data_IF_406525060353
#
_entry.id   IF_406525060353
#
_cell.length_a   1.000
_cell.length_b   1.000
_cell.length_c   1.000
_cell.angle_alpha   90.00
_cell.angle_beta   90.00
_cell.angle_gamma   90.00
#
_symmetry.space_group_name_H-M   'P 1'
#
loop_
_entity.id
_entity.type
_entity.pdbx_description
1 polymer ?
#
# COMPACT_ATOMS: atom_id res chain seq x y z
N UNK A 1 14.99 28.61 -17.34
CA UNK A 1 15.42 27.21 -17.94
C UNK A 1 16.37 26.50 -15.93
N UNK A 2 14.89 25.82 -15.13
CA UNK A 2 15.13 24.57 -14.34
C UNK A 2 13.73 23.73 -14.36
N UNK A 3 14.09 22.46 -15.55
CA UNK A 3 13.23 21.66 -15.12
C UNK A 3 13.67 21.01 -14.13
N UNK A 4 13.53 21.15 -13.06
CA UNK A 4 14.21 20.23 -11.78
C UNK A 4 13.58 19.00 -11.92
N UNK A 5 14.37 18.29 -12.68
CA UNK A 5 14.58 16.35 -12.41
C UNK A 5 14.20 15.76 -10.98
N UNK A 6 12.75 15.53 -10.51
CA UNK A 6 12.30 14.86 -10.08
C UNK A 6 12.76 13.87 -10.04
N UNK A 7 13.60 13.02 -9.16
CA UNK A 7 14.64 11.99 -8.99
C UNK A 7 13.29 10.94 -8.83
N UNK A 8 13.05 10.13 -10.14
CA UNK A 8 12.28 9.35 -9.58
C UNK A 8 12.89 8.28 -8.56
N UNK A 9 11.92 7.94 -6.91
CA UNK A 9 12.60 7.60 -6.31
C UNK A 9 12.65 6.11 -6.28
N UNK A 10 13.85 5.22 -6.28
CA UNK A 10 13.86 3.93 -6.54
C UNK A 10 13.70 3.01 -5.01
N UNK A 11 13.02 2.12 -5.26
CA UNK A 11 12.89 1.51 -3.79
C UNK A 11 13.51 0.11 -3.97
N UNK A 12 14.47 -0.66 -3.34
CA UNK A 12 14.47 -2.59 -3.34
C UNK A 12 13.40 -2.93 -2.66
N UNK A 13 12.68 -3.76 -3.62
CA UNK A 13 11.85 -4.88 -3.06
C UNK A 13 12.49 -6.00 -3.78
N UNK A 14 12.84 -6.77 -2.71
CA UNK A 14 12.89 -9.03 -3.61
C UNK A 14 14.04 -8.43 -4.37
N UNK A 15 15.18 -7.21 -3.84
CA UNK A 15 16.07 -7.54 -4.58
C UNK A 15 16.29 -6.84 -6.16
N UNK A 16 15.14 -6.14 -6.54
CA UNK A 16 14.92 -5.15 -7.63
C UNK A 16 14.25 -3.71 -6.79
N UNK A 17 15.36 -2.73 -7.93
CA UNK A 17 15.45 -1.39 -8.01
C UNK A 17 13.78 -1.27 -8.42
N UNK A 18 12.56 -1.01 -8.39
CA UNK A 18 11.38 -0.76 -8.97
C UNK A 18 10.92 0.77 -8.33
N UNK A 19 10.52 1.31 -9.05
CA UNK A 19 9.87 3.13 -8.78
C UNK A 19 8.79 2.24 -8.40
N UNK A 20 7.90 3.77 -7.71
CA UNK A 20 6.88 3.71 -6.75
C UNK A 20 5.24 3.40 -7.20
N UNK A 21 5.31 3.65 -8.80
CA UNK A 21 4.41 3.50 -9.68
C UNK A 21 4.27 2.21 -10.31
N UNK A 22 5.62 1.72 -10.78
CA UNK A 22 5.60 0.14 -10.81
C UNK A 22 4.98 -1.06 -9.36
N UNK A 23 5.46 -0.60 -8.15
CA UNK A 23 5.53 -1.15 -7.09
C UNK A 23 3.77 -1.22 -6.71
N UNK A 24 3.20 0.30 -6.94
CA UNK A 24 1.80 0.34 -6.57
C UNK A 24 1.10 -0.24 -7.07
N UNK A 25 1.45 -0.63 -9.04
CA UNK A 25 0.65 -1.11 -10.35
C UNK A 25 0.47 -2.63 -9.42
N UNK A 26 2.07 -3.26 -9.05
CA UNK A 26 2.28 -4.11 -8.43
C UNK A 26 1.24 -5.25 -7.73
N UNK A 27 0.93 -4.22 -6.85
CA UNK A 27 0.43 -4.63 -5.69
C UNK A 27 -0.89 -4.26 -5.25
N UNK A 28 -1.53 -3.46 -6.11
CA UNK A 28 -3.16 -3.21 -6.32
C UNK A 28 -4.10 -4.58 -6.17
N UNK A 29 -3.89 -5.53 -6.84
CA UNK A 29 -4.71 -6.78 -5.89
C UNK A 29 -4.63 -6.90 -4.35
N UNK A 30 -3.70 -6.90 -4.03
CA UNK A 30 -3.54 -7.49 -2.96
C UNK A 30 -4.31 -5.66 -1.70
N UNK A 31 -4.42 -4.72 -2.41
CA UNK A 31 -4.87 -3.93 -1.55
C UNK A 31 -6.69 -4.41 -1.35
N UNK A 32 -6.90 -4.82 -2.95
CA UNK A 32 -8.42 -5.26 -2.96
C UNK A 32 -8.37 -5.90 -2.14
N UNK A 33 -7.59 -7.30 -2.43
CA UNK A 33 -8.16 -8.26 -0.98
C UNK A 33 -7.97 -8.12 -0.13
N UNK A 34 -7.74 -7.12 0.68
CA UNK A 34 -7.15 -6.36 2.21
C UNK A 34 -8.45 -6.39 2.17
N UNK A 35 -8.59 -5.21 1.42
CA UNK A 35 -10.30 -4.07 1.65
C UNK A 35 -11.17 -5.03 1.80
N UNK A 36 -11.72 -6.32 0.63
CA UNK A 36 -12.81 -6.94 0.43
C UNK A 36 -12.39 -8.48 1.84
N UNK A 37 -11.18 -8.25 2.35
CA UNK A 37 -11.42 -9.03 3.59
C UNK A 37 -12.06 -8.55 4.70
N UNK A 38 -11.57 -6.68 4.76
CA UNK A 38 -11.92 -6.04 6.04
C UNK A 38 -13.46 -5.82 5.68
N UNK A 39 -14.05 -5.43 4.06
CA UNK A 39 -15.43 -5.14 4.08
C UNK A 39 -16.47 -6.26 4.43
N UNK A 40 -16.40 -7.21 4.48
CA UNK A 40 -16.90 -8.74 4.20
C UNK A 40 -17.83 -8.43 6.16
N UNK A 41 -16.79 -7.98 7.22
CA UNK A 41 -17.61 -7.20 8.35
C UNK A 41 -18.45 -6.25 8.66
N UNK A 42 -18.35 -5.29 7.54
CA UNK A 42 -18.85 -4.14 7.99
C UNK A 42 -20.26 -3.38 7.45
N UNK A 43 -20.94 -3.02 7.89
CA UNK A 43 -22.37 -2.22 7.18
C UNK A 43 -22.33 -2.00 5.61
N UNK A 44 -23.65 -2.78 5.28
CA UNK A 44 -23.77 -2.09 3.98
C UNK A 44 -23.88 -0.80 3.50
N UNK A 45 -23.71 0.33 4.29
CA UNK A 45 -23.15 1.49 3.80
C UNK A 45 -21.63 1.85 3.65
N UNK A 46 -21.43 1.53 3.99
CA UNK A 46 -19.24 1.32 3.82
C UNK A 46 -19.08 0.67 2.42
N UNK A 47 -18.95 1.78 1.86
CA UNK A 47 -18.08 1.47 0.51
C UNK A 47 -16.98 0.89 0.22
N UNK A 48 -16.48 0.26 -0.44
CA UNK A 48 -15.49 -1.21 -0.52
C UNK A 48 -14.26 -0.39 -1.00
N UNK A 49 -14.41 0.62 -2.30
CA UNK A 49 -13.95 1.61 -2.88
C UNK A 49 -13.14 2.87 -2.05
N UNK A 50 -13.83 3.32 -1.01
CA UNK A 50 -13.41 3.98 0.13
C UNK A 50 -11.98 3.47 1.00
N UNK A 51 -12.42 2.21 1.26
CA UNK A 51 -11.48 0.99 2.00
C UNK A 51 -10.54 0.81 0.65
N UNK A 52 -10.45 0.93 -0.17
CA UNK A 52 -9.19 0.66 -1.47
C UNK A 52 -8.67 1.73 -1.15
N UNK A 53 -8.94 2.99 -1.47
CA UNK A 53 -8.28 3.94 -1.33
C UNK A 53 -7.76 4.15 -0.26
N UNK A 54 -7.99 3.62 1.14
CA UNK A 54 -7.38 4.36 2.00
C UNK A 54 -6.39 3.08 1.91
N UNK A 55 -6.80 1.82 1.74
CA UNK A 55 -5.43 0.66 1.66
C UNK A 55 -4.09 1.33 0.71
N UNK A 56 -4.61 2.07 -0.26
CA UNK A 56 -3.81 2.47 -1.14
C UNK A 56 -2.57 3.66 -0.71
N UNK A 57 -3.27 4.08 0.33
CA UNK A 57 -2.49 5.60 0.84
C UNK A 57 -1.31 4.31 2.08
N UNK A 58 -2.25 3.15 2.77
CA UNK A 58 -1.46 2.30 3.74
C UNK A 58 -0.24 1.49 2.36
N UNK A 59 -0.36 1.24 1.30
CA UNK A 59 0.69 0.73 0.49
C UNK A 59 1.71 1.47 0.70
N UNK A 60 1.53 2.66 0.37
CA UNK A 60 2.29 3.94 -0.34
C UNK A 60 3.50 3.97 0.73
N UNK A 61 2.79 4.39 2.21
CA UNK A 61 3.33 4.70 3.36
C UNK A 61 4.45 3.03 3.22
N UNK A 62 3.80 2.24 3.33
CA UNK A 62 4.47 0.88 3.49
C UNK A 62 5.75 0.66 2.12
N UNK A 63 5.65 1.22 1.32
CA UNK A 63 6.79 1.68 -0.29
C UNK A 63 7.86 2.59 0.53
N UNK A 64 7.20 3.33 1.38
CA UNK A 64 8.29 4.24 1.81
C UNK A 64 9.42 3.83 3.12
N UNK A 65 8.79 2.73 3.94
CA UNK A 65 9.47 2.41 5.15
C UNK A 65 9.68 0.93 5.17
N UNK A 66 9.77 0.16 4.05
CA UNK A 66 9.90 -1.62 4.18
C UNK A 66 11.35 -1.32 4.03
N UNK A 67 11.76 -1.99 4.55
CA UNK A 67 13.23 -2.22 5.12
C UNK A 67 13.58 -4.03 4.63
N UNK A 68 14.20 -4.59 3.51
CA UNK A 68 14.90 -5.71 2.84
C UNK A 68 15.76 -6.13 4.12
N UNK A 69 16.64 -6.02 4.96
CA UNK A 69 17.14 -6.20 5.62
C UNK A 69 16.80 -6.68 6.77
N UNK A 70 15.09 -6.89 7.49
CA UNK A 70 14.59 -7.43 8.17
C UNK A 70 14.45 -8.81 7.97
N UNK A 71 14.28 -9.55 6.36
CA UNK A 71 13.90 -10.66 6.00
C UNK A 71 12.82 -11.27 5.97
N UNK A 72 11.68 -10.00 6.04
CA UNK A 72 10.43 -10.08 6.23
C UNK A 72 9.45 -9.73 4.50
N UNK A 73 9.09 -10.39 4.26
CA UNK A 73 8.39 -10.62 2.81
C UNK A 73 7.57 -9.01 2.78
N UNK A 74 8.11 -8.34 1.30
CA UNK A 74 6.79 -6.90 2.01
C UNK A 74 5.90 -7.45 1.38
N UNK A 75 5.18 -8.16 1.05
CA UNK A 75 3.75 -8.83 0.55
C UNK A 75 3.31 -8.61 2.26
N UNK A 76 3.99 -9.44 2.95
CA UNK A 76 3.59 -9.53 5.00
C UNK A 76 3.41 -8.18 5.30
N UNK A 77 4.71 -7.59 5.22
CA UNK A 77 4.53 -6.29 5.76
C UNK A 77 3.40 -5.35 4.97
N UNK A 78 3.50 -5.16 4.08
CA UNK A 78 2.46 -4.57 2.92
C UNK A 78 0.62 -4.81 3.51
N UNK A 79 0.43 -5.92 3.78
CA UNK A 79 -0.83 -6.45 4.19
C UNK A 79 -0.81 -5.29 5.25
N UNK A 80 0.13 -5.72 6.98
CA UNK A 80 -0.39 -5.25 7.90
C UNK A 80 -0.86 -3.45 8.04
N UNK A 81 0.45 -2.76 7.04
CA UNK A 81 0.36 -1.55 6.75
C UNK A 81 -0.85 -1.34 6.45
N UNK A 82 -1.64 -1.53 5.21
CA UNK A 82 -3.11 -1.59 4.21
C UNK A 82 -4.12 -2.00 5.05
N UNK A 83 -4.06 -3.21 6.15
CA UNK A 83 -4.83 -3.24 7.00
C UNK A 83 -4.95 -2.12 8.32
N UNK A 84 -4.12 -1.87 8.79
CA UNK A 84 -3.65 -0.64 9.76
C UNK A 84 -4.40 0.75 9.12
N UNK A 85 -4.20 0.77 7.91
CA UNK A 85 -4.52 2.45 6.85
C UNK A 85 -6.26 2.24 6.56
N UNK A 86 -6.95 1.17 6.29
CA UNK A 86 -8.18 0.79 6.59
C UNK A 86 -8.90 0.87 8.01
N UNK A 87 -8.10 0.23 8.88
CA UNK A 87 -9.37 0.11 10.08
C UNK A 87 -8.93 1.40 11.19
N UNK A 88 -7.66 2.28 10.97
CA UNK A 88 -7.78 3.62 11.16
C UNK A 88 -8.90 4.63 10.28
N UNK A 89 -9.07 4.64 9.67
CA UNK A 89 -9.67 5.38 8.37
C UNK A 89 -11.09 5.31 8.96
N UNK A 90 -12.00 3.88 9.42
CA UNK A 90 -12.75 3.56 10.00
C UNK A 90 -13.56 4.16 11.41
N UNK A 91 -12.32 4.33 12.04
CA UNK A 91 -11.97 4.97 13.23
C UNK A 91 -12.41 6.68 13.79
N UNK A 92 -11.85 6.92 12.40
CA UNK A 92 -11.89 8.34 12.40
C UNK A 92 -13.40 8.96 12.20
#
# INVERSE_FOLDING_TARGET
MIHQRVASRTYAIAGRNLSREEIVHKYLPLVKYVAGKISVNLPSHVEINDLINEGILGLIDAIGKYDDSRGVKFETYATTRISGAILDALRA
#
